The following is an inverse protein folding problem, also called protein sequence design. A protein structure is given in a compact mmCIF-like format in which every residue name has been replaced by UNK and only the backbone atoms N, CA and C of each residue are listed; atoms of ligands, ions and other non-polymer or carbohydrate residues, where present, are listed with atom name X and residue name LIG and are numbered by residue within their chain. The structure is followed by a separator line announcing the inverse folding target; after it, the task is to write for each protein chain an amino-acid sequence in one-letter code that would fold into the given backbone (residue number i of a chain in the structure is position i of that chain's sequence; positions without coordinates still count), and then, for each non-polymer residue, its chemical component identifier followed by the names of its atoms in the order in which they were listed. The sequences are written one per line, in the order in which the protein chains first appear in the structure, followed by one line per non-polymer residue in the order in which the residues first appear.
data_IF_574838978564
#
_entry.id   IF_574838978564
#
_cell.length_a   1.000
_cell.length_b   1.000
_cell.length_c   1.000
_cell.angle_alpha   90.00
_cell.angle_beta   90.00
_cell.angle_gamma   90.00
#
_symmetry.space_group_name_H-M   'P 1'
#
loop_
_entity.id
_entity.type
_entity.pdbx_description
1 polymer ?
#
# COMPACT_ATOMS: atom_id res chain seq x y z
N UNK A 1 5.42 14.92 -8.46
CA UNK A 1 4.73 13.80 -8.76
C UNK A 1 4.58 12.83 -7.44
N UNK A 2 3.47 12.16 -7.25
CA UNK A 2 3.56 11.44 -6.44
C UNK A 2 2.80 9.69 -7.33
N UNK A 3 2.81 8.62 -6.47
CA UNK A 3 2.06 7.67 -7.08
C UNK A 3 1.15 6.71 -5.95
N UNK A 4 0.87 5.47 -6.65
CA UNK A 4 -0.13 4.99 -5.89
C UNK A 4 0.37 3.68 -6.21
N UNK A 5 0.21 3.03 -4.96
CA UNK A 5 1.05 1.43 -5.57
C UNK A 5 0.54 0.40 -4.12
N UNK A 6 0.87 -0.67 -5.14
CA UNK A 6 0.23 -1.90 -4.71
C UNK A 6 0.78 -3.44 -4.15
N UNK A 7 1.05 -3.70 -3.16
CA UNK A 7 1.29 -4.83 -2.35
C UNK A 7 0.87 -6.02 -2.24
N UNK A 8 1.46 -6.92 -2.72
CA UNK A 8 0.09 -8.27 -3.18
C UNK A 8 0.51 -9.16 -2.26
N UNK A 9 0.28 -10.07 -1.34
CA UNK A 9 0.93 -10.94 -0.74
C UNK A 9 0.55 -12.71 -1.09
N UNK A 10 1.39 -12.86 -1.26
CA UNK A 10 0.95 -14.85 -1.95
C UNK A 10 -0.54 -15.51 -1.47
N UNK A 11 -1.04 -15.06 -0.11
CA UNK A 11 -2.56 -15.00 0.43
C UNK A 11 -3.52 -14.19 -0.76
N UNK A 12 -2.53 -13.20 -1.63
CA UNK A 12 -4.21 -12.89 -2.38
C UNK A 12 -4.72 -11.34 -2.03
N UNK A 13 -4.16 -11.28 -0.41
CA UNK A 13 -4.77 -9.68 -0.29
C UNK A 13 -3.35 -8.81 -0.63
N UNK A 14 -4.02 -7.34 -0.63
CA UNK A 14 -3.55 -6.48 -1.04
C UNK A 14 -3.93 -5.26 0.02
N UNK A 15 -2.53 -3.92 -0.49
CA UNK A 15 -2.56 -3.25 0.21
C UNK A 15 -2.09 -2.26 -0.47
N UNK A 16 -3.13 -0.94 -0.18
CA UNK A 16 -2.59 -0.04 -1.20
C UNK A 16 -2.12 1.54 -0.96
N UNK A 17 -1.42 1.70 -1.24
CA UNK A 17 -0.51 3.14 -0.48
C UNK A 17 -0.53 4.37 -1.79
N UNK A 18 -0.11 5.15 -0.95
CA UNK A 18 0.27 6.43 -2.23
C UNK A 18 1.63 7.40 -1.61
N UNK A 19 2.55 7.47 -1.99
CA UNK A 19 3.56 8.32 -1.61
C UNK A 19 4.32 9.17 -2.83
N UNK A 20 5.38 10.06 -1.96
CA UNK A 20 5.62 11.50 -3.14
C UNK A 20 7.23 11.06 -3.44
N UNK A 21 7.84 9.74 -2.80
CA UNK A 21 9.04 9.32 -2.91
C UNK A 21 9.00 7.72 -4.18
N UNK A 22 10.24 7.43 -4.54
CA UNK A 22 10.19 6.57 -5.04
C UNK A 22 9.69 5.10 -4.10
N UNK A 23 8.86 4.18 -4.99
CA UNK A 23 8.11 3.14 -4.27
C UNK A 23 9.49 2.13 -3.69
N UNK A 24 10.68 2.15 -3.88
CA UNK A 24 11.67 1.32 -3.66
C UNK A 24 12.02 1.69 -2.07
N UNK A 25 11.73 3.28 -1.97
CA UNK A 25 12.38 4.23 -0.40
C UNK A 25 11.11 3.77 -0.01
N UNK A 26 9.99 3.47 -0.28
CA UNK A 26 8.46 3.63 0.53
C UNK A 26 8.60 2.19 1.04
N UNK A 27 9.15 1.36 0.04
CA UNK A 27 9.28 -0.08 0.49
C UNK A 27 9.74 -0.17 1.70
N UNK A 28 11.44 0.47 1.67
CA UNK A 28 12.11 0.43 3.07
C UNK A 28 11.50 1.23 3.83
N UNK A 29 10.93 2.16 3.94
CA UNK A 29 10.13 2.59 5.34
C UNK A 29 8.98 1.52 5.53
N UNK A 30 8.84 0.67 5.02
CA UNK A 30 7.54 -0.40 5.40
C UNK A 30 8.59 -1.41 6.43
N UNK A 31 9.47 -1.95 5.67
CA UNK A 31 10.45 -2.78 5.99
C UNK A 31 11.14 -1.97 7.65
N UNK A 32 11.11 -1.04 7.46
CA UNK A 32 11.88 -0.67 8.86
C UNK A 32 10.76 -0.50 10.55
N UNK A 33 9.48 -0.77 10.46
CA UNK A 33 8.55 -0.64 11.25
C UNK A 33 7.78 1.04 11.02
N UNK A 34 8.12 1.43 10.05
CA UNK A 34 7.68 2.66 10.02
C UNK A 34 6.28 3.13 9.31
N UNK A 35 5.43 2.03 9.47
CA UNK A 35 4.37 1.63 8.95
C UNK A 35 3.22 2.20 9.93
N UNK A 36 2.29 2.30 10.06
CA UNK A 36 0.91 2.63 10.73
C UNK A 36 0.11 1.72 10.69
N UNK A 37 0.29 0.61 9.66
CA UNK A 37 -0.60 -0.37 9.53
C UNK A 37 0.04 -2.00 10.36
N UNK A 38 -0.30 -2.20 11.06
CA UNK A 38 0.31 -3.36 11.70
C UNK A 38 -0.21 -4.78 11.11
N UNK A 39 -1.21 -4.72 10.35
CA UNK A 39 -1.42 -5.99 9.52
C UNK A 39 -0.60 -5.96 7.76
N UNK A 40 -0.51 -4.83 7.54
CA UNK A 40 0.35 -4.70 6.44
C UNK A 40 2.16 -4.93 7.00
N UNK A 41 2.70 -5.08 8.02
CA UNK A 41 3.66 -5.13 8.77
C UNK A 41 4.08 -6.89 9.41
N UNK A 42 2.49 -7.75 9.65
CA UNK A 42 2.99 -8.56 9.90
C UNK A 42 2.69 -10.03 8.63
N UNK A 43 2.12 -9.10 7.58
CA UNK A 43 2.26 -9.82 6.37
C UNK A 43 3.52 -9.65 5.61
N UNK A 44 4.45 -8.52 5.78
CA UNK A 44 6.02 -8.30 5.44
C UNK A 44 6.93 -9.28 6.00
N UNK A 45 6.49 -9.37 7.44
CA UNK A 45 7.19 -10.34 8.12
C UNK A 45 7.24 -11.57 8.16
N UNK A 46 5.99 -11.68 7.70
CA UNK A 46 5.39 -13.32 7.16
C UNK A 46 6.09 -13.84 5.86
N UNK A 47 5.89 -12.73 5.00
CA UNK A 47 6.04 -13.65 3.72
C UNK A 47 7.51 -12.76 3.29
N UNK A 48 7.83 -11.79 3.47
CA UNK A 48 9.35 -11.72 3.05
C UNK A 48 9.35 -10.88 1.84
N UNK A 49 10.34 -11.49 1.05
CA UNK A 49 10.45 -11.58 0.09
C UNK A 49 9.63 -11.92 -1.10
N UNK A 50 8.93 -12.72 -0.70
CA UNK A 50 7.06 -13.27 -1.53
C UNK A 50 6.35 -12.19 -1.86
N UNK A 51 6.26 -11.58 -1.23
CA UNK A 51 5.43 -10.15 -1.50
C UNK A 51 6.30 -9.13 -2.79
N UNK A 52 4.45 -8.88 -3.36
CA UNK A 52 5.19 -7.79 -4.49
C UNK A 52 4.63 -7.05 -4.71
N UNK A 53 5.69 -5.59 -4.87
CA UNK A 53 5.54 -4.48 -5.58
C UNK A 53 5.42 -3.93 -6.40
N UNK A 54 4.27 -2.80 -7.07
CA UNK A 54 4.28 -2.38 -7.96
C UNK A 54 3.60 -1.00 -7.91
N UNK A 55 3.80 0.15 -8.85
CA UNK A 55 3.08 0.95 -9.03
C UNK A 55 1.85 0.82 -9.96
N UNK A 56 0.61 1.85 -9.66
CA UNK A 56 -0.44 1.19 -10.10
C UNK A 56 -0.48 2.70 -11.22
N UNK A 57 -0.50 3.78 -10.65
CA UNK A 57 -0.44 5.00 -11.21
C UNK A 57 0.33 6.11 -10.68
N UNK A 58 1.05 7.12 -11.86
CA UNK A 58 1.87 8.18 -11.37
C UNK A 58 0.43 9.35 -11.36
N UNK A 59 0.83 10.51 -10.70
CA UNK A 59 -0.25 11.49 -10.50
C UNK A 59 0.62 12.78 -9.49
N UNK A 60 -0.79 13.78 -10.15
CA UNK A 60 -0.11 15.08 -9.29
C UNK A 60 -0.26 14.60 -7.95
N UNK A 61 0.13 15.73 -6.93
CA UNK A 61 0.04 15.44 -5.26
C UNK A 61 -1.38 15.76 -4.94
N UNK A 62 -1.48 16.64 -5.36
CA UNK A 62 -2.86 17.21 -5.22
C UNK A 62 -4.39 15.92 -5.31
N UNK A 63 -4.01 14.81 -5.96
CA UNK A 63 -4.86 13.88 -6.07
C UNK A 63 -4.38 12.84 -5.53
N UNK A 64 -3.71 12.26 -4.66
CA UNK A 64 -2.74 11.28 -4.08
C UNK A 64 -4.20 10.79 -3.62
N UNK A 65 -4.74 11.08 -2.45
CA UNK A 65 -5.73 11.00 -1.38
C UNK A 65 -6.82 10.39 -2.39
N UNK A 66 -7.44 11.22 -2.88
CA UNK A 66 -8.72 10.47 -3.75
C UNK A 66 -8.33 9.13 -4.73
N UNK A 67 -7.23 9.62 -5.03
CA UNK A 67 -7.22 8.57 -5.71
C UNK A 67 -6.41 6.75 -5.39
N UNK A 68 -6.49 7.36 -3.97
CA UNK A 68 -6.06 6.02 -3.08
C UNK A 68 -6.97 5.25 -2.58
N UNK A 69 -8.43 6.15 -2.42
CA UNK A 69 -9.73 5.60 -1.91
C UNK A 69 -9.78 5.13 -3.01
N UNK A 70 -10.09 5.40 -4.13
CA UNK A 70 -10.56 5.00 -5.03
C UNK A 70 -9.95 3.78 -5.72
N UNK A 71 -8.85 3.40 -5.28
CA UNK A 71 -7.99 1.96 -5.36
C UNK A 71 -8.11 0.73 -4.41
N UNK A 72 -8.24 1.50 -3.22
CA UNK A 72 -8.89 0.46 -1.71
C UNK A 72 -9.73 -0.07 -2.34
N UNK A 73 -10.89 1.12 -2.77
CA UNK A 73 -12.24 0.48 -2.88
C UNK A 73 -12.12 -0.67 -4.17
N UNK A 74 -11.09 -0.39 -5.03
CA UNK A 74 -11.86 -1.28 -5.95
C UNK A 74 -10.94 -2.87 -5.72
N UNK A 75 -9.91 -2.58 -5.16
CA UNK A 75 -9.40 -3.73 -4.76
C UNK A 75 -9.82 -4.17 -3.56
N UNK A 76 -10.68 -3.94 -2.91
CA UNK A 76 -11.19 -4.31 -1.42
C UNK A 76 -10.10 -4.56 -0.88
N UNK A 77 -9.09 -3.66 -0.78
CA UNK A 77 -8.24 -4.08 0.35
C UNK A 77 -7.81 -3.33 1.87
N UNK A 78 -9.36 -3.14 2.27
CA UNK A 78 -10.17 -2.97 3.45
C UNK A 78 -10.06 -4.18 4.32
N UNK A 79 -9.41 -4.05 4.94
CA UNK A 79 -9.10 -4.93 6.23
C UNK A 79 -11.10 -5.22 6.56
N UNK A 80 -11.15 -6.99 6.92
CA UNK A 80 -10.29 -8.12 6.91
C UNK A 80 -10.03 -8.12 5.17
N UNK A 81 -10.39 -7.91 4.61
CA UNK A 81 -10.18 -8.47 2.84
C UNK A 81 -8.87 -8.28 2.59
N UNK A 82 -8.16 -6.90 3.22
CA UNK A 82 -7.03 -6.75 2.54
C UNK A 82 -6.23 -6.29 3.98
N UNK A 83 -5.26 -5.63 3.91
CA UNK A 83 -4.39 -5.30 4.66
C UNK A 83 -4.47 -3.76 4.76
N UNK A 84 -5.58 -2.81 4.19
CA UNK A 84 -5.66 -1.73 4.56
C UNK A 84 -6.76 -1.31 5.91
N UNK A 85 -6.08 -0.77 6.82
CA UNK A 85 -6.04 -0.17 7.75
C UNK A 85 -7.59 1.27 8.11
N UNK A 86 -7.84 1.69 7.08
CA UNK A 86 -8.43 2.53 6.64
C UNK A 86 -9.22 2.91 5.47
N UNK A 87 -10.17 3.75 4.61
CA UNK A 87 -10.91 3.81 3.53
C UNK A 87 -9.34 4.78 2.44
N UNK A 88 -8.44 5.20 3.50
CA UNK A 88 -7.63 5.92 2.68
C UNK A 88 -7.62 7.73 3.24
N UNK A 89 -6.68 8.53 2.73
CA UNK A 89 -7.27 10.09 2.41
C UNK A 89 -6.67 10.36 3.92
N UNK A 90 -5.77 10.15 4.16
CA UNK A 90 -4.98 10.92 5.69
C UNK A 90 -5.36 11.67 5.59
#
# INVERSE_FOLDING_TARGET
MGCIYKITSPSGKVYIGQTVKTLHERIKGHKKSSTNCTLLKRAIDKYGDEMKYEVIEEIPDEILDEREIYWIREYNSLAPNGYNCSSGGN
#
